data_IF_905972958312
#
_entry.id   IF_905972958312
#
_cell.length_a   1.000
_cell.length_b   1.000
_cell.length_c   1.000
_cell.angle_alpha   90.00
_cell.angle_beta   90.00
_cell.angle_gamma   90.00
#
_symmetry.space_group_name_H-M   'P 1'
#
loop_
_entity.id
_entity.type
_entity.pdbx_description
1 polymer ?
#
# COMPACT_ATOMS: atom_id res chain seq x y z
N UNK A 1 -6.16 -9.24 22.39
CA UNK A 1 -5.41 -8.59 21.71
C UNK A 1 -5.15 -8.31 19.85
N UNK A 2 -3.89 -9.21 19.62
CA UNK A 2 -3.57 -9.57 18.26
C UNK A 2 -4.42 -10.09 16.91
N UNK A 3 -5.60 -10.82 17.65
CA UNK A 3 -6.49 -11.08 16.32
C UNK A 3 -7.34 -9.83 15.94
N UNK A 4 -7.55 -8.79 17.01
CA UNK A 4 -8.58 -7.85 16.51
C UNK A 4 -7.57 -6.52 16.02
N UNK A 5 -6.24 -7.07 16.19
CA UNK A 5 -5.06 -6.09 15.57
C UNK A 5 -5.05 -6.75 13.76
N UNK A 6 -5.54 -7.73 13.65
CA UNK A 6 -5.34 -8.62 12.42
C UNK A 6 -6.79 -8.40 11.85
N UNK A 7 -7.48 -8.47 12.33
CA UNK A 7 -8.80 -7.88 11.54
C UNK A 7 -9.02 -6.40 11.34
N UNK A 8 -8.36 -5.86 11.60
CA UNK A 8 -8.11 -4.41 11.72
C UNK A 8 -7.40 -3.94 10.44
N UNK A 9 -6.01 -4.71 10.19
CA UNK A 9 -5.03 -4.73 9.22
C UNK A 9 -6.10 -4.90 7.99
N UNK A 10 -6.75 -5.82 7.73
CA UNK A 10 -7.55 -6.71 6.88
C UNK A 10 -9.05 -5.44 6.53
N UNK A 11 -9.02 -5.09 7.19
CA UNK A 11 -10.38 -3.88 7.09
C UNK A 11 -9.64 -2.67 6.10
N UNK A 12 -8.81 -2.05 7.10
CA UNK A 12 -8.03 -1.06 6.64
C UNK A 12 -7.22 -1.47 5.23
N UNK A 13 -6.53 -2.59 5.03
CA UNK A 13 -6.23 -2.79 3.62
C UNK A 13 -7.50 -3.27 2.41
N UNK A 14 -8.66 -3.32 2.32
CA UNK A 14 -9.80 -2.98 1.86
C UNK A 14 -10.05 -2.11 1.56
N UNK A 15 -10.45 -1.47 2.85
CA UNK A 15 -10.60 0.32 2.36
C UNK A 15 -9.81 0.91 1.39
N UNK A 16 -8.10 1.01 1.71
CA UNK A 16 -7.31 1.52 0.87
C UNK A 16 -7.31 0.50 -0.47
N UNK A 17 -7.88 -0.58 -0.87
CA UNK A 17 -7.97 -1.38 -1.72
C UNK A 17 -8.91 -0.55 -2.94
N UNK A 18 -10.48 -0.36 -2.27
CA UNK A 18 -11.62 0.18 -3.09
C UNK A 18 -11.05 1.90 -2.80
N UNK A 19 -10.38 2.56 -1.62
CA UNK A 19 -9.50 4.02 -2.13
C UNK A 19 -9.17 4.05 -3.59
N UNK A 20 -8.48 3.25 -3.84
CA UNK A 20 -7.72 3.02 -5.11
C UNK A 20 -8.00 2.69 -6.51
N UNK A 21 -8.87 1.99 -6.27
CA UNK A 21 -10.01 1.53 -7.27
C UNK A 21 -10.95 2.38 -7.75
N UNK A 22 -12.17 2.80 -7.20
CA UNK A 22 -12.92 3.62 -7.33
C UNK A 22 -12.48 5.49 -7.78
N UNK A 23 -11.23 5.85 -6.62
CA UNK A 23 -10.89 7.16 -7.21
C UNK A 23 -9.73 7.21 -7.71
N UNK A 24 -9.17 5.92 -8.72
CA UNK A 24 -8.29 6.29 -9.54
C UNK A 24 -8.12 7.87 -10.54
N UNK A 25 -7.62 8.69 -10.43
CA UNK A 25 -7.27 9.88 -11.25
C UNK A 25 -7.73 9.70 -12.39
N UNK A 26 -8.59 10.23 -13.62
CA UNK A 26 -9.37 10.28 -14.14
C UNK A 26 -9.62 11.67 -15.06
N UNK A 27 -8.87 11.96 -15.94
CA UNK A 27 -8.93 13.64 -16.48
C UNK A 27 -9.54 13.38 -17.96
N UNK A 28 -9.33 12.54 -18.15
CA UNK A 28 -9.94 12.57 -19.83
C UNK A 28 -11.67 12.71 -20.08
N UNK A 29 -11.88 13.61 -20.76
CA UNK A 29 -13.23 14.21 -20.61
C UNK A 29 -13.84 14.54 -19.45
N UNK A 30 -13.08 15.26 -18.52
CA UNK A 30 -13.78 15.36 -16.91
C UNK A 30 -13.89 16.74 -16.97
N UNK A 31 -15.38 16.72 -16.96
CA UNK A 31 -16.19 18.23 -16.48
C UNK A 31 -15.65 18.41 -15.47
N UNK A 32 -15.53 18.00 -14.58
CA UNK A 32 -14.85 18.26 -12.96
C UNK A 32 -13.82 18.29 -12.28
N UNK A 33 -12.30 18.81 -12.68
CA UNK A 33 -11.46 18.25 -12.90
C UNK A 33 -10.71 18.77 -11.69
N UNK A 34 -11.54 19.95 -10.89
CA UNK A 34 -11.06 20.38 -9.46
C UNK A 34 -11.84 19.28 -8.79
N UNK A 35 -13.18 18.97 -9.02
CA UNK A 35 -13.69 17.70 -7.62
C UNK A 35 -12.16 16.53 -7.70
N UNK A 36 -11.97 15.86 -9.10
CA UNK A 36 -11.00 14.80 -8.80
C UNK A 36 -9.82 15.14 -7.89
N UNK A 37 -9.56 16.82 -8.06
CA UNK A 37 -7.66 16.72 -7.56
C UNK A 37 -8.23 16.58 -6.27
N UNK A 38 -10.02 17.41 -5.91
CA UNK A 38 -10.69 17.22 -4.18
C UNK A 38 -10.35 15.73 -3.77
N UNK A 39 -10.72 14.80 -4.61
CA UNK A 39 -11.23 13.66 -4.37
C UNK A 39 -9.10 12.94 -4.33
N UNK A 40 -8.90 12.72 -5.27
CA UNK A 40 -7.31 12.48 -4.87
C UNK A 40 -6.68 13.10 -3.90
N UNK A 41 -6.65 13.95 -3.66
CA UNK A 41 -5.89 14.76 -2.39
C UNK A 41 -6.39 13.69 -1.23
N UNK A 42 -7.78 13.86 -1.11
CA UNK A 42 -8.19 13.18 0.28
C UNK A 42 -8.55 11.89 0.41
N UNK A 43 -8.65 10.90 -0.57
CA UNK A 43 -9.26 9.55 -0.79
C UNK A 43 -7.62 8.84 -1.25
N UNK A 44 -7.85 9.09 -2.86
CA UNK A 44 -7.18 7.86 -3.53
C UNK A 44 -5.32 8.44 -2.68
N UNK A 45 -4.70 9.21 -2.81
CA UNK A 45 -3.61 9.49 -2.24
C UNK A 45 -3.07 8.82 -0.56
N UNK A 46 -3.84 9.01 0.13
CA UNK A 46 -4.25 7.99 1.34
C UNK A 46 -3.86 6.93 1.20
N UNK A 47 -4.48 6.59 0.59
CA UNK A 47 -5.23 4.77 0.55
C UNK A 47 -4.04 3.83 -0.66
N UNK A 48 -3.54 4.83 -1.59
CA UNK A 48 -2.20 4.56 -2.46
C UNK A 48 -0.77 4.09 -1.84
N UNK A 49 -1.14 5.28 -0.65
CA UNK A 49 0.59 5.41 -0.10
C UNK A 49 0.24 4.66 0.62
N UNK A 50 -0.78 4.39 2.11
CA UNK A 50 -0.82 2.90 2.38
C UNK A 50 -0.47 1.67 2.04
N UNK A 51 -1.30 1.29 0.83
CA UNK A 51 -0.76 0.35 0.12
C UNK A 51 0.62 0.41 -0.80
N UNK A 52 1.51 1.42 -1.02
CA UNK A 52 2.34 1.34 -1.58
C UNK A 52 3.42 0.78 -0.46
N UNK A 53 3.61 1.55 0.71
CA UNK A 53 4.43 1.32 1.62
C UNK A 53 4.51 0.28 2.46
N UNK A 54 2.76 -0.32 2.24
CA UNK A 54 2.64 -1.45 2.62
C UNK A 54 3.34 -2.67 2.22
N UNK A 55 3.81 -2.85 0.47
CA UNK A 55 3.84 -3.61 -0.29
C UNK A 55 5.54 -3.39 -0.57
N UNK A 56 6.11 -1.83 -0.99
CA UNK A 56 7.66 -1.87 -0.51
C UNK A 56 8.39 -2.65 0.52
N UNK A 57 7.61 -2.05 1.77
CA UNK A 57 7.99 -2.58 2.92
C UNK A 57 7.73 -4.55 3.02
N UNK A 58 7.13 -5.06 2.89
CA UNK A 58 7.05 -6.18 2.22
C UNK A 58 8.13 -6.72 1.00
N UNK A 59 8.29 -6.32 0.43
CA UNK A 59 9.31 -6.79 -0.17
C UNK A 59 10.78 -6.25 -0.50
N UNK A 60 10.98 -5.34 0.52
CA UNK A 60 12.56 -5.27 1.43
C UNK A 60 12.66 -5.84 2.67
N UNK A 61 11.90 -6.04 3.36
CA UNK A 61 11.90 -6.95 4.39
C UNK A 61 12.31 -8.59 3.77
N UNK A 62 11.19 -9.06 2.55
CA UNK A 62 11.38 -10.41 1.71
C UNK A 62 13.19 -10.04 0.93
N UNK A 63 13.35 -9.65 1.06
CA UNK A 63 14.75 -9.26 0.11
C UNK A 63 16.38 -9.29 1.13
N UNK A 64 15.75 -8.98 2.16
CA UNK A 64 16.07 -8.68 3.13
C UNK A 64 17.02 -9.62 3.93
N UNK A 65 15.55 -10.68 4.24
CA UNK A 65 15.49 -11.89 4.82
C UNK A 65 16.24 -13.37 4.09
N UNK A 66 16.18 -13.20 3.18
CA UNK A 66 16.75 -13.74 1.82
C UNK A 66 18.37 -13.57 1.67
N UNK A 67 18.83 -12.10 1.53
CA UNK A 67 19.92 -12.03 2.00
C UNK A 67 20.83 -12.08 3.32
N UNK A 68 20.30 -12.34 4.29
CA UNK A 68 20.54 -12.78 6.06
C UNK A 68 20.58 -14.47 5.83
N UNK A 69 20.09 -14.79 5.43
CA UNK A 69 19.73 -16.07 5.22
C UNK A 69 20.65 -16.70 4.34
N UNK A 70 20.83 -16.11 2.92
CA UNK A 70 22.10 -16.62 2.06
C UNK A 70 23.27 -16.34 3.18
N UNK A 71 23.79 -15.39 3.44
CA UNK A 71 24.88 -15.01 3.93
C UNK A 71 25.07 -16.19 5.13
N UNK A 72 24.25 -16.60 6.08
CA UNK A 72 24.16 -17.55 7.21
C UNK A 72 24.96 -18.81 6.37
N UNK A 73 23.82 -19.11 5.27
CA UNK A 73 24.15 -20.68 4.87
C UNK A 73 25.53 -20.50 3.92
N UNK A 74 26.59 -19.42 3.31
CA UNK A 74 27.23 -19.41 3.14
C UNK A 74 28.31 -19.35 3.93
N UNK A 75 27.86 -19.03 5.12
CA UNK A 75 29.30 -19.45 6.16
C UNK A 75 30.70 -18.81 6.12
N UNK A 76 30.02 -17.42 5.82
CA UNK A 76 30.71 -16.07 5.57
C UNK A 76 30.06 -15.25 6.89
N UNK A 77 31.27 -15.94 8.17
CA UNK A 77 31.37 -14.45 9.17
C UNK A 77 31.54 -13.33 8.70
#
# INVERSE_FOLDING_TARGET
MAILYRIWIVISFMFSLIGVINFWPNYVDNEFPLFTDVVSVLIFFPSFFVLFFSFLTLMINKLLIKKTVYRFLVGIT
#
